data_IF_396136494115
#
_entry.id   IF_396136494115
#
_cell.length_a   1.000
_cell.length_b   1.000
_cell.length_c   1.000
_cell.angle_alpha   90.00
_cell.angle_beta   90.00
_cell.angle_gamma   90.00
#
_symmetry.space_group_name_H-M   'P 1'
#
loop_
_entity.id
_entity.type
_entity.pdbx_description
1 polymer ?
#
# COMPACT_ATOMS: atom_id res chain seq x y z
N UNK A 1 -12.97 3.84 -20.80
CA UNK A 1 -12.58 3.01 -19.39
C UNK A 1 -11.20 2.73 -19.16
N UNK A 2 -10.65 2.84 -18.14
CA UNK A 2 -9.49 2.78 -17.84
C UNK A 2 -9.40 1.32 -16.53
N UNK A 3 -8.87 0.37 -16.68
CA UNK A 3 -8.51 -0.81 -16.06
C UNK A 3 -7.66 -0.18 -15.31
N UNK A 4 -7.87 -0.74 -14.11
CA UNK A 4 -6.43 -0.86 -12.93
C UNK A 4 -5.47 -2.12 -13.50
N UNK A 5 -3.98 -1.58 -13.53
CA UNK A 5 -2.94 -2.64 -13.54
C UNK A 5 -2.09 -2.94 -12.39
N UNK A 6 -2.12 -4.15 -12.59
CA UNK A 6 -1.24 -4.78 -11.38
C UNK A 6 -0.20 -5.50 -12.15
N UNK A 7 0.97 -5.79 -11.26
CA UNK A 7 2.18 -6.19 -11.89
C UNK A 7 2.52 -7.24 -11.23
N UNK A 8 2.56 -8.44 -11.05
CA UNK A 8 3.25 -9.67 -10.24
C UNK A 8 4.27 -10.17 -11.14
N UNK A 9 5.46 -9.89 -10.20
CA UNK A 9 7.03 -10.83 -10.92
C UNK A 9 7.12 -11.43 -9.78
N UNK A 10 7.18 -13.20 -10.46
CA UNK A 10 8.06 -14.38 -9.41
C UNK A 10 9.32 -14.90 -10.15
N UNK A 11 10.43 -14.39 -9.29
CA UNK A 11 11.79 -14.31 -9.87
C UNK A 11 12.35 -15.88 -9.43
N UNK A 12 13.38 -16.16 -9.63
CA UNK A 12 14.45 -17.07 -9.61
C UNK A 12 14.11 -18.80 -9.65
N UNK A 13 14.81 -19.34 -9.30
CA UNK A 13 14.74 -20.77 -8.92
C UNK A 13 14.34 -20.74 -7.75
N UNK A 14 13.05 -21.23 -7.00
CA UNK A 14 12.59 -21.16 -5.57
C UNK A 14 12.36 -19.26 -5.96
N UNK A 15 11.66 -18.78 -5.00
CA UNK A 15 10.82 -17.67 -4.43
C UNK A 15 12.02 -17.08 -3.82
N UNK A 16 12.38 -15.77 -4.68
CA UNK A 16 13.91 -15.49 -3.96
C UNK A 16 12.92 -14.04 -3.18
N UNK A 17 11.62 -13.79 -4.24
CA UNK A 17 11.17 -12.08 -4.14
C UNK A 17 10.16 -12.27 -5.30
N UNK A 18 9.17 -11.25 -4.78
CA UNK A 18 7.58 -11.12 -5.38
C UNK A 18 7.81 -9.63 -5.35
N UNK A 19 7.28 -9.46 -6.81
CA UNK A 19 7.37 -7.75 -7.14
C UNK A 19 5.57 -7.33 -7.65
N UNK A 20 5.31 -6.37 -6.32
CA UNK A 20 3.57 -6.21 -6.59
C UNK A 20 3.55 -4.74 -6.90
N UNK A 21 3.10 -4.23 -8.57
CA UNK A 21 2.87 -3.00 -8.67
C UNK A 21 1.28 -2.85 -8.38
N UNK A 22 0.43 -1.63 -7.90
CA UNK A 22 -0.46 -1.30 -7.82
C UNK A 22 -0.84 -0.05 -8.71
N UNK A 23 -1.82 0.34 -9.19
CA UNK A 23 -1.67 1.75 -9.54
C UNK A 23 -3.40 2.16 -8.99
N UNK A 24 -2.99 3.03 -8.10
CA UNK A 24 -4.42 3.30 -7.22
C UNK A 24 -5.32 4.69 -8.24
N UNK A 25 -6.27 3.65 -7.85
CA UNK A 25 -7.66 5.13 -8.96
C UNK A 25 -8.85 4.75 -7.93
N UNK A 26 -9.44 6.28 -8.33
CA UNK A 26 -10.83 5.58 -7.55
C UNK A 26 -11.36 4.56 -7.19
N UNK A 27 -11.20 3.71 -7.92
CA UNK A 27 -11.87 2.07 -8.01
C UNK A 27 -11.31 1.22 -7.23
N UNK A 28 -9.77 1.50 -6.84
CA UNK A 28 -9.39 0.84 -5.82
C UNK A 28 -9.94 1.03 -4.48
N UNK A 29 -9.80 -0.04 -3.43
CA UNK A 29 -10.43 0.01 -2.34
C UNK A 29 -9.25 -0.04 -1.21
N UNK A 30 -8.95 1.16 -0.40
CA UNK A 30 -8.05 0.98 0.50
C UNK A 30 -8.67 0.66 2.04
N UNK A 31 -8.17 -0.03 2.79
CA UNK A 31 -8.99 0.00 4.12
C UNK A 31 -7.94 -0.70 5.41
N UNK A 32 -8.50 -0.27 6.68
CA UNK A 32 -8.05 -1.16 7.67
C UNK A 32 -9.43 -1.80 8.34
N UNK A 33 -9.34 -3.11 8.51
CA UNK A 33 -9.94 -3.97 8.79
C UNK A 33 -9.71 -4.22 10.40
N UNK A 34 -10.93 -3.26 11.25
CA UNK A 34 -10.19 -3.90 12.72
C UNK A 34 -11.34 -4.72 13.22
N UNK A 35 -10.47 -5.14 14.06
CA UNK A 35 -11.60 -6.56 14.88
C UNK A 35 -11.05 -6.41 16.33
N UNK A 36 -12.06 -7.09 17.07
CA UNK A 36 -12.37 -6.66 18.63
C UNK A 36 -11.51 -7.42 19.21
N UNK A 37 -10.78 -8.93 19.07
CA UNK A 37 -10.07 -9.66 19.12
C UNK A 37 -8.76 -10.42 18.72
N UNK A 38 -8.47 -9.33 18.20
CA UNK A 38 -7.34 -9.75 16.91
C UNK A 38 -6.75 -8.10 16.59
N UNK A 39 -5.36 -8.61 15.98
CA UNK A 39 -5.09 -6.69 15.55
C UNK A 39 -5.75 -6.53 13.98
N UNK A 40 -5.38 -5.18 13.88
CA UNK A 40 -6.08 -5.02 12.37
C UNK A 40 -5.19 -5.77 11.28
N UNK A 41 -5.88 -5.51 10.17
CA UNK A 41 -5.90 -5.99 9.03
C UNK A 41 -5.69 -4.86 7.82
N UNK A 42 -4.29 -4.06 7.12
CA UNK A 42 -4.37 -3.42 6.20
C UNK A 42 -5.42 -4.07 4.56
N UNK A 43 -5.49 -3.53 4.13
CA UNK A 43 -5.68 -4.02 2.73
C UNK A 43 -5.58 -3.37 1.83
N UNK A 44 -5.13 -3.42 1.11
CA UNK A 44 -5.17 -2.62 -1.05
C UNK A 44 -5.75 -3.49 -1.95
N UNK A 45 -6.78 -3.56 -2.64
CA UNK A 45 -7.80 -4.38 -3.30
C UNK A 45 -7.53 -3.37 -4.79
N UNK A 46 -6.94 -3.86 -5.78
CA UNK A 46 -7.04 -3.11 -7.01
C UNK A 46 -7.82 -4.30 -7.89
N UNK A 47 -8.70 -4.17 -8.55
CA UNK A 47 -9.38 -5.29 -9.71
C UNK A 47 -9.19 -6.61 -8.81
N UNK A 48 -8.53 -7.63 -9.46
CA UNK A 48 -8.81 -8.31 -9.00
C UNK A 48 -7.16 -9.04 -8.24
N UNK A 49 -6.44 -7.47 -7.61
CA UNK A 49 -5.27 -8.18 -6.97
C UNK A 49 -5.43 -7.50 -5.40
N UNK A 50 -5.46 -8.28 -4.51
CA UNK A 50 -5.63 -8.23 -2.97
C UNK A 50 -4.31 -8.30 -2.56
N UNK A 51 -3.84 -7.06 -1.96
CA UNK A 51 -3.17 -7.16 -0.38
C UNK A 51 -3.31 -7.42 0.77
N UNK A 52 -2.98 -7.71 1.72
CA UNK A 52 -3.09 -7.62 2.95
C UNK A 52 -1.55 -7.44 3.92
N UNK A 53 -1.54 -6.15 4.42
CA UNK A 53 -0.72 -6.29 5.25
C UNK A 53 -1.16 -6.41 6.83
N UNK A 54 -0.36 -6.85 7.64
CA UNK A 54 -0.42 -7.81 9.23
C UNK A 54 0.44 -8.01 9.64
N UNK A 55 0.50 -8.11 11.10
CA UNK A 55 1.50 -8.79 11.80
C UNK A 55 1.67 -9.95 11.56
N UNK A 56 3.03 -10.53 12.26
CA UNK A 56 3.64 -11.74 11.41
C UNK A 56 2.86 -12.49 12.72
N UNK A 57 2.54 -12.65 14.09
CA UNK A 57 1.92 -12.98 14.61
C UNK A 57 1.01 -12.25 15.73
N UNK A 58 0.07 -12.65 15.17
CA UNK A 58 -1.38 -11.99 15.89
C UNK A 58 -1.80 -11.83 17.79
N UNK A 59 -0.98 -13.04 17.83
CA UNK A 59 -1.66 -13.37 19.17
C UNK A 59 0.22 -12.56 20.00
N UNK A 60 1.05 -12.00 19.41
CA UNK A 60 2.26 -11.54 19.89
C UNK A 60 2.60 -10.30 18.79
N UNK A 61 2.22 -8.96 19.33
CA UNK A 61 2.47 -7.42 18.97
C UNK A 61 4.01 -7.20 19.75
N UNK A 62 4.51 -7.13 18.96
CA UNK A 62 5.96 -6.78 19.77
C UNK A 62 6.72 -5.18 18.76
N UNK A 63 7.55 -4.87 19.74
CA UNK A 63 8.20 -3.28 19.50
C UNK A 63 8.47 -3.39 18.06
N UNK A 64 9.09 -3.95 17.33
CA UNK A 64 9.44 -4.82 16.16
C UNK A 64 8.27 -4.35 14.83
N UNK A 65 7.09 -4.97 15.30
CA UNK A 65 6.18 -4.98 14.42
C UNK A 65 5.59 -3.71 14.83
N UNK A 66 5.56 -2.63 15.91
CA UNK A 66 5.07 -1.26 15.96
C UNK A 66 5.85 -0.53 15.14
N UNK A 67 7.57 -0.43 15.46
CA UNK A 67 8.42 -0.01 14.56
C UNK A 67 8.45 -0.12 13.08
N UNK A 68 7.82 -1.15 12.20
CA UNK A 68 7.70 -1.54 11.08
C UNK A 68 6.41 -0.95 10.51
N UNK A 69 5.32 -0.80 11.64
CA UNK A 69 4.26 -0.42 10.91
C UNK A 69 4.42 1.36 11.10
N UNK A 70 5.14 1.70 12.24
CA UNK A 70 5.58 3.39 12.03
C UNK A 70 6.01 3.73 10.55
N UNK A 71 7.47 2.94 10.34
CA UNK A 71 7.98 3.14 8.63
C UNK A 71 6.84 3.12 7.41
N UNK A 72 5.83 2.21 7.68
CA UNK A 72 4.84 2.05 6.88
C UNK A 72 4.19 3.16 6.73
N UNK A 73 3.65 3.80 7.54
CA UNK A 73 2.77 5.24 8.01
C UNK A 73 3.70 6.52 7.51
N UNK A 74 5.01 6.53 7.78
CA UNK A 74 5.93 7.04 7.61
C UNK A 74 6.28 7.19 5.86
N UNK A 75 6.43 5.79 5.78
CA UNK A 75 6.49 5.97 3.74
C UNK A 75 5.12 6.51 2.96
N UNK A 76 4.17 6.12 3.97
CA UNK A 76 2.30 6.69 2.91
C UNK A 76 2.56 8.16 2.98
N UNK A 77 3.33 8.67 4.01
CA UNK A 77 2.85 10.07 4.38
C UNK A 77 3.64 10.47 3.59
N UNK A 78 5.34 10.29 2.96
CA UNK A 78 5.75 11.00 2.04
C UNK A 78 5.31 10.63 0.84
N UNK A 79 4.64 9.82 0.45
CA UNK A 79 4.51 9.47 -0.82
C UNK A 79 3.25 10.40 -1.09
N UNK A 80 2.42 10.40 -0.30
CA UNK A 80 1.11 11.70 -0.44
C UNK A 80 1.86 12.77 -0.77
N UNK A 81 2.82 13.44 0.10
CA UNK A 81 3.35 14.54 0.20
C UNK A 81 3.29 14.45 -1.17
N UNK A 82 4.77 14.22 -1.83
CA UNK A 82 5.72 14.19 -3.16
C UNK A 82 3.94 13.74 -4.14
N UNK A 83 3.08 13.64 -3.88
CA UNK A 83 2.24 13.36 -4.84
C UNK A 83 1.26 14.93 -5.04
N UNK A 84 1.12 15.36 -3.97
CA UNK A 84 0.60 16.80 -3.40
C UNK A 84 1.45 17.83 -4.25
N UNK A 85 2.73 17.50 -4.24
CA UNK A 85 3.55 18.73 -4.44
C UNK A 85 3.64 18.38 -6.30
N UNK A 86 3.61 17.56 -6.98
CA UNK A 86 3.42 17.41 -8.57
C UNK A 86 2.48 17.79 -8.83
N UNK A 87 0.94 17.28 -7.85
CA UNK A 87 -0.11 17.71 -8.85
C UNK A 87 -0.29 19.33 -8.65
N UNK A 88 0.36 19.91 -7.09
CA UNK A 88 0.35 21.55 -7.55
C UNK A 88 1.47 21.99 -8.59
N UNK A 89 2.56 21.64 -8.49
CA UNK A 89 3.35 21.61 -9.62
C UNK A 89 2.38 21.73 -11.51
N UNK A 90 1.95 20.50 -11.37
CA UNK A 90 1.06 20.35 -13.08
C UNK A 90 0.38 21.76 -13.09
N UNK A 91 -0.32 21.83 -11.80
CA UNK A 91 -1.60 22.73 -12.17
C UNK A 91 -1.36 24.42 -11.97
N UNK A 92 -0.33 24.76 -11.42
CA UNK A 92 0.45 25.91 -11.75
C UNK A 92 1.05 25.98 -12.91
N UNK A 93 1.82 25.08 -13.42
CA UNK A 93 2.10 25.07 -14.90
C UNK A 93 1.26 25.06 -16.25
N UNK A 94 -0.43 24.53 -15.73
CA UNK A 94 -1.24 24.65 -16.37
C UNK A 94 -1.79 26.21 -16.42
N UNK A 95 -1.75 26.99 -15.41
CA UNK A 95 -2.39 27.83 -14.70
C UNK A 95 -2.00 29.39 -15.63
N UNK A 96 -0.74 28.98 -15.97
CA UNK A 96 0.27 29.98 -16.81
C UNK A 96 -0.14 29.75 -18.55
#
# INVERSE_FOLDING_TARGET
MTASTAHLTIRGDGLTGVDVSLRLTPGSFIRCCLYQDRPPILTLDDGPVHVSVSAPDPEHITDDDLAAARDLAAAVTTYLSDLEHHHAAQTSGQAA
#
